data_IF_528202340084
#
_entry.id   IF_528202340084
#
_cell.length_a   1.000
_cell.length_b   1.000
_cell.length_c   1.000
_cell.angle_alpha   90.00
_cell.angle_beta   90.00
_cell.angle_gamma   90.00
#
_symmetry.space_group_name_H-M   'P 1'
#
loop_
_entity.id
_entity.type
_entity.pdbx_description
1 polymer ?
#
# COMPACT_ATOMS: atom_id res chain seq x y z
N UNK A 1 -5.75 18.86 1.74
CA UNK A 1 -4.45 17.76 1.66
C UNK A 1 -3.51 18.62 1.85
N UNK A 2 -2.67 18.10 2.69
CA UNK A 2 -0.78 17.94 3.01
C UNK A 2 -0.41 18.38 4.28
N UNK A 3 -1.50 18.22 5.28
CA UNK A 3 -0.75 18.03 6.64
C UNK A 3 0.47 17.37 7.07
N UNK A 4 -0.34 16.28 6.43
CA UNK A 4 0.60 14.91 6.87
C UNK A 4 2.16 14.62 5.64
N UNK A 5 2.60 15.70 5.02
CA UNK A 5 3.29 15.83 4.08
C UNK A 5 3.87 17.29 4.68
N UNK A 6 4.12 17.87 5.23
CA UNK A 6 4.84 19.20 5.98
C UNK A 6 5.93 18.29 6.41
N UNK A 7 6.49 17.72 6.93
CA UNK A 7 7.81 16.86 7.46
C UNK A 7 8.56 16.54 6.43
N UNK A 8 8.17 16.53 5.18
CA UNK A 8 9.25 16.52 3.63
C UNK A 8 9.04 17.46 2.81
N UNK A 9 8.31 18.54 3.10
CA UNK A 9 8.24 19.76 2.16
C UNK A 9 9.80 19.96 2.19
N UNK A 10 10.68 20.19 2.76
CA UNK A 10 11.52 20.90 2.86
C UNK A 10 12.73 19.71 1.75
N UNK A 11 12.46 18.06 1.54
CA UNK A 11 13.33 17.95 0.43
C UNK A 11 12.82 17.45 -0.94
N UNK A 12 13.96 17.78 -1.68
CA UNK A 12 14.06 17.76 -3.23
C UNK A 12 13.37 16.29 -3.36
N UNK A 13 13.40 16.15 -5.15
CA UNK A 13 12.88 15.20 -5.53
C UNK A 13 13.44 14.11 -5.12
N UNK A 14 14.65 14.16 -5.34
CA UNK A 14 15.66 12.55 -5.85
C UNK A 14 16.01 12.12 -3.84
N UNK A 15 15.57 13.22 -2.82
CA UNK A 15 15.62 13.26 -1.24
C UNK A 15 14.56 12.20 -1.18
N UNK A 16 13.06 12.70 -1.62
CA UNK A 16 11.93 11.76 -1.52
C UNK A 16 11.86 10.53 -2.27
N UNK A 17 12.56 10.40 -3.05
CA UNK A 17 12.55 9.09 -3.58
C UNK A 17 13.88 8.40 -2.87
N UNK A 18 14.73 8.44 -2.34
CA UNK A 18 15.40 7.88 -1.12
C UNK A 18 14.67 7.63 -0.01
N UNK A 19 13.98 8.73 0.27
CA UNK A 19 12.93 8.64 1.66
C UNK A 19 11.86 7.19 1.56
N UNK A 20 11.59 7.45 0.45
CA UNK A 20 10.47 6.32 0.17
C UNK A 20 11.22 4.83 0.04
N UNK A 21 12.28 4.40 -0.42
CA UNK A 21 12.61 3.79 -0.17
C UNK A 21 13.64 3.17 0.49
N UNK A 22 13.70 3.72 1.78
CA UNK A 22 14.48 3.21 2.74
C UNK A 22 13.27 2.88 4.03
N UNK A 23 11.74 3.44 3.78
CA UNK A 23 11.00 3.47 4.26
C UNK A 23 10.71 1.75 3.95
N UNK A 24 10.61 1.75 2.63
CA UNK A 24 9.80 0.39 1.68
C UNK A 24 10.88 -0.64 2.37
N UNK A 25 12.22 -0.27 2.52
CA UNK A 25 13.51 -1.23 3.00
C UNK A 25 13.38 -1.37 4.68
N UNK A 26 12.83 -1.12 5.16
CA UNK A 26 12.31 -0.91 6.88
C UNK A 26 11.59 -1.47 6.93
N UNK A 27 10.26 -1.60 6.18
CA UNK A 27 8.85 -2.00 6.23
C UNK A 27 9.26 -3.80 5.68
N UNK A 28 9.91 -3.95 4.92
CA UNK A 28 10.17 -5.68 3.83
C UNK A 28 10.96 -5.97 5.02
N UNK A 29 11.88 -5.62 5.62
CA UNK A 29 13.05 -6.11 6.51
C UNK A 29 11.95 -6.46 8.31
N UNK A 30 10.80 -6.07 8.34
CA UNK A 30 9.94 -5.88 9.76
C UNK A 30 9.05 -7.68 8.86
N UNK A 31 9.43 -8.71 9.93
CA UNK A 31 9.26 -9.87 9.43
C UNK A 31 7.96 -10.65 10.14
N UNK A 32 7.36 -9.65 11.49
CA UNK A 32 6.66 -9.77 12.50
C UNK A 32 5.19 -10.30 11.77
N UNK A 33 4.69 -11.39 11.78
CA UNK A 33 3.21 -11.97 11.78
C UNK A 33 2.14 -10.91 12.19
N UNK A 34 1.46 -10.63 11.72
CA UNK A 34 0.33 -9.35 11.96
C UNK A 34 -0.66 -10.80 13.01
N UNK A 35 -0.77 -9.97 14.35
CA UNK A 35 -1.38 -11.02 15.65
C UNK A 35 -2.58 -10.25 16.07
N UNK A 36 -2.86 -8.69 15.27
CA UNK A 36 -3.97 -7.95 15.89
C UNK A 36 -5.31 -8.70 15.51
N UNK A 37 -6.37 -8.71 16.49
CA UNK A 37 -7.46 -9.40 16.32
C UNK A 37 -8.28 -8.82 15.36
N UNK A 38 -8.14 -7.91 15.53
CA UNK A 38 -8.68 -6.47 14.54
C UNK A 38 -8.48 -6.64 13.12
N UNK A 39 -7.49 -7.02 13.07
CA UNK A 39 -6.57 -6.79 11.39
C UNK A 39 -6.99 -8.26 10.91
N UNK A 40 -7.08 -9.49 11.66
CA UNK A 40 -6.93 -10.64 11.20
C UNK A 40 -8.39 -10.82 10.67
N UNK A 41 -9.42 -9.93 11.38
CA UNK A 41 -11.18 -10.19 11.11
C UNK A 41 -11.37 -9.13 9.89
N UNK A 42 -10.67 -8.77 9.93
CA UNK A 42 -10.41 -7.73 8.18
C UNK A 42 -10.19 -8.54 7.65
N UNK A 43 -8.91 -9.16 7.17
CA UNK A 43 -8.50 -9.95 6.34
C UNK A 43 -9.49 -11.66 6.24
N UNK A 44 -10.11 -11.58 7.09
CA UNK A 44 -10.80 -12.96 6.61
C UNK A 44 -11.87 -12.57 6.03
N UNK A 45 -12.56 -11.19 6.65
CA UNK A 45 -14.08 -10.76 5.80
C UNK A 45 -13.41 -10.35 4.29
N UNK A 46 -12.18 -9.68 4.20
CA UNK A 46 -11.97 -9.74 2.41
C UNK A 46 -11.59 -11.16 1.84
N UNK A 47 -11.10 -11.69 2.77
CA UNK A 47 -10.74 -13.20 1.71
C UNK A 47 -12.18 -14.15 1.89
N UNK A 48 -13.38 -13.78 2.41
CA UNK A 48 -14.91 -14.01 2.08
C UNK A 48 -15.59 -13.70 0.90
N UNK A 49 -15.20 -11.82 1.13
CA UNK A 49 -15.96 -11.18 0.05
C UNK A 49 -15.13 -11.42 -0.90
N UNK A 50 -14.41 -11.95 -1.32
CA UNK A 50 -13.55 -12.30 -2.85
C UNK A 50 -13.57 -13.10 -3.07
N UNK A 51 -14.04 -14.80 -2.46
CA UNK A 51 -14.48 -15.51 -2.57
C UNK A 51 -15.88 -15.72 -3.22
N UNK A 52 -16.81 -15.18 -2.24
CA UNK A 52 -18.12 -14.59 -3.06
C UNK A 52 -18.64 -13.88 -4.18
N UNK A 53 -17.16 -13.17 -4.62
CA UNK A 53 -16.75 -12.28 -5.62
C UNK A 53 -16.32 -12.06 -6.69
N UNK A 54 -16.30 -13.46 -7.42
CA UNK A 54 -15.69 -13.91 -8.67
C UNK A 54 -15.34 -12.83 -9.53
N UNK A 55 -14.30 -12.72 -10.19
CA UNK A 55 -14.30 -11.38 -11.25
C UNK A 55 -14.45 -10.00 -10.58
N UNK A 56 -14.53 -9.79 -9.25
CA UNK A 56 -14.86 -8.43 -8.94
C UNK A 56 -13.22 -7.53 -8.91
N UNK A 57 -12.75 -8.45 -8.46
CA UNK A 57 -11.06 -8.24 -8.86
C UNK A 57 -10.64 -7.04 -10.04
N UNK A 58 -9.82 -6.11 -9.87
CA UNK A 58 -8.88 -5.34 -10.92
C UNK A 58 -7.72 -5.65 -11.35
N UNK A 59 -7.43 -5.70 -12.19
CA UNK A 59 -5.96 -6.16 -12.42
C UNK A 59 -5.41 -5.33 -12.48
N UNK A 60 -3.60 -6.06 -12.27
CA UNK A 60 -2.88 -4.56 -12.01
C UNK A 60 -2.27 -3.57 -13.44
N UNK A 61 -3.22 -4.28 -14.56
CA UNK A 61 -3.09 -3.20 -16.02
C UNK A 61 -4.12 -2.19 -15.52
N UNK A 62 -5.47 -2.69 -15.08
CA UNK A 62 -6.60 -1.90 -14.79
C UNK A 62 -6.68 -0.67 -14.07
N UNK A 63 -5.57 -1.26 -12.90
CA UNK A 63 -5.10 -0.77 -11.58
C UNK A 63 -4.55 0.40 -12.13
N UNK A 64 -3.30 0.12 -13.21
CA UNK A 64 -2.04 1.46 -13.83
C UNK A 64 -2.81 2.00 -14.60
N UNK A 65 -3.52 1.63 -15.10
CA UNK A 65 -4.72 2.76 -16.06
C UNK A 65 -5.84 3.44 -15.35
N UNK A 66 -6.05 3.22 -14.19
CA UNK A 66 -7.01 3.81 -13.61
C UNK A 66 -6.11 4.95 -12.83
N UNK A 67 -4.66 4.74 -12.31
CA UNK A 67 -3.57 5.73 -11.65
C UNK A 67 -3.03 6.42 -12.82
N UNK A 68 -2.88 6.09 -14.19
CA UNK A 68 -2.37 6.99 -15.22
C UNK A 68 -0.94 6.79 -14.83
N UNK A 69 -0.32 5.73 -14.64
CA UNK A 69 1.03 4.75 -14.71
C UNK A 69 0.96 3.41 -15.20
N UNK A 70 2.43 3.71 -16.10
CA UNK A 70 2.83 2.97 -16.89
C UNK A 70 3.67 1.24 -16.05
N UNK A 71 2.69 0.45 -16.83
CA UNK A 71 3.31 -1.19 -15.49
C UNK A 71 5.05 -1.25 -16.93
#
# INVERSE_FOLDING_TARGET
>A
MKTALQPVEHLGKFERLQLVQDLWDEFAHESDVETRPEVLNELERRALWRDNHPNQGKSLHQIAQLLGVHL
#
